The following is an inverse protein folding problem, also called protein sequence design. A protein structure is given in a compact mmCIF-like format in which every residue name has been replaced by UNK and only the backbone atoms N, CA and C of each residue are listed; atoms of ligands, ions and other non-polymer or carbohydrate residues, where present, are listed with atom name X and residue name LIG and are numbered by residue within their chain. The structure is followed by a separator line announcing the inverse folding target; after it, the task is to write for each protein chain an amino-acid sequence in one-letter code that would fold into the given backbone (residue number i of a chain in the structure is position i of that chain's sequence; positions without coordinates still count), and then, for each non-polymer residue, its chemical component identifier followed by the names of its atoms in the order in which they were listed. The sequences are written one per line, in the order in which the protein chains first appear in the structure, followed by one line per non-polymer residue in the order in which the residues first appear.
data_IF_190889101200
#
_entry.id   IF_190889101200
#
_cell.length_a   1.000
_cell.length_b   1.000
_cell.length_c   1.000
_cell.angle_alpha   90.00
_cell.angle_beta   90.00
_cell.angle_gamma   90.00
#
_symmetry.space_group_name_H-M   'P 1'
#
loop_
_entity.id
_entity.type
_entity.pdbx_description
1 polymer ?
#
# COMPACT_ATOMS: atom_id res chain seq x y z
N UNK A 1 47.11 42.15 -24.48
CA UNK A 1 47.52 40.93 -23.95
C UNK A 1 46.68 40.15 -25.02
N UNK A 2 47.82 39.19 -25.34
CA UNK A 2 47.36 38.13 -27.05
C UNK A 2 46.37 37.18 -26.35
N UNK A 3 45.30 37.21 -28.61
CA UNK A 3 44.67 36.56 -28.39
C UNK A 3 45.01 34.75 -28.51
N UNK A 4 46.23 34.34 -28.01
CA UNK A 4 46.43 33.32 -27.30
C UNK A 4 46.63 32.85 -26.04
N UNK A 5 46.47 34.44 -25.07
CA UNK A 5 45.92 33.73 -23.32
C UNK A 5 44.47 33.77 -23.36
N UNK A 6 43.42 34.35 -24.49
CA UNK A 6 42.15 34.33 -24.79
C UNK A 6 41.76 32.89 -24.77
N UNK A 7 42.44 32.00 -25.81
CA UNK A 7 41.76 30.81 -25.96
C UNK A 7 42.20 29.95 -24.93
N UNK A 8 43.35 30.00 -24.39
CA UNK A 8 44.04 29.82 -23.18
C UNK A 8 43.41 29.49 -21.38
N UNK A 9 42.81 30.99 -21.53
CA UNK A 9 41.73 30.80 -20.43
C UNK A 9 40.65 30.29 -20.80
N UNK A 10 40.07 30.42 -22.29
CA UNK A 10 38.91 29.95 -22.04
C UNK A 10 38.53 28.25 -22.38
N UNK A 11 39.84 27.49 -23.22
CA UNK A 11 40.04 26.15 -22.96
C UNK A 11 40.16 25.55 -21.01
N UNK A 12 40.74 26.42 -20.72
CA UNK A 12 40.76 26.15 -19.09
C UNK A 12 39.70 26.07 -18.32
N UNK A 13 38.45 26.73 -18.55
CA UNK A 13 36.95 27.40 -17.80
C UNK A 13 36.67 26.37 -18.27
N UNK A 14 36.46 25.22 -19.53
CA UNK A 14 35.76 24.10 -20.27
C UNK A 14 36.46 22.68 -19.28
N UNK A 15 37.73 22.55 -19.19
CA UNK A 15 38.46 21.80 -18.50
C UNK A 15 37.78 21.64 -17.13
N UNK A 16 37.30 22.61 -16.40
CA UNK A 16 36.75 22.52 -14.97
C UNK A 16 35.03 22.40 -14.77
N UNK A 17 34.20 22.73 -16.08
CA UNK A 17 33.12 22.65 -16.28
C UNK A 17 32.66 20.59 -16.48
N UNK A 18 33.95 19.83 -17.04
CA UNK A 18 33.97 18.50 -16.73
C UNK A 18 34.50 17.35 -15.70
N UNK A 19 34.99 18.52 -14.58
CA UNK A 19 35.05 17.46 -12.76
C UNK A 19 34.07 17.67 -11.65
N UNK A 20 32.78 18.19 -12.37
CA UNK A 20 31.79 18.25 -11.66
C UNK A 20 30.42 17.34 -11.73
N UNK A 21 30.94 16.39 -12.92
CA UNK A 21 29.95 14.88 -12.79
C UNK A 21 30.47 13.89 -11.97
N UNK A 22 30.32 14.63 -10.52
CA UNK A 22 30.35 13.47 -9.56
C UNK A 22 29.13 12.70 -9.84
N UNK A 23 28.92 11.44 -10.48
CA UNK A 23 27.61 11.00 -10.31
C UNK A 23 28.27 10.15 -9.27
N UNK A 24 27.82 10.35 -7.95
CA UNK A 24 27.92 9.48 -6.52
C UNK A 24 27.60 7.86 -6.78
N UNK A 25 28.45 7.13 -7.01
CA UNK A 25 28.02 5.68 -7.04
C UNK A 25 26.94 5.65 -6.01
N UNK A 26 25.92 5.24 -6.19
CA UNK A 26 24.68 4.58 -5.29
C UNK A 26 25.50 3.39 -4.77
N UNK A 27 26.12 3.61 -3.15
CA UNK A 27 26.53 2.88 -2.47
C UNK A 27 24.84 2.34 -2.11
N UNK A 28 24.15 1.45 -2.30
CA UNK A 28 23.42 0.53 -1.88
C UNK A 28 23.99 -0.10 -1.15
N UNK A 29 23.66 0.02 0.25
CA UNK A 29 24.34 -0.36 1.44
C UNK A 29 22.92 -1.39 1.69
N UNK A 30 23.60 -1.84 0.97
CA UNK A 30 22.61 -3.27 1.57
C UNK A 30 22.59 -3.65 2.40
N UNK A 31 21.97 -3.67 3.42
CA UNK A 31 21.68 -3.95 4.99
C UNK A 31 22.64 -5.55 4.98
N UNK A 32 23.02 -6.21 6.23
CA UNK A 32 24.11 -6.94 6.02
C UNK A 32 22.89 -8.82 6.20
N UNK A 33 23.31 -9.30 5.08
CA UNK A 33 22.57 -10.73 5.66
C UNK A 33 22.68 -11.07 6.88
N UNK A 34 21.76 -10.95 7.88
CA UNK A 34 21.61 -11.42 9.20
C UNK A 34 21.04 -12.66 9.24
N UNK A 35 20.57 -13.66 8.34
CA UNK A 35 20.04 -15.11 8.32
C UNK A 35 18.77 -14.31 8.14
N UNK A 36 17.79 -15.81 8.37
CA UNK A 36 16.15 -15.88 8.10
C UNK A 36 15.92 -15.04 10.01
N UNK A 37 14.71 -14.22 8.79
CA UNK A 37 14.16 -13.43 10.23
C UNK A 37 13.54 -14.84 11.29
N UNK A 38 14.30 -14.51 12.62
CA UNK A 38 13.98 -15.65 13.87
C UNK A 38 12.50 -15.69 13.89
N UNK A 39 11.43 -16.69 14.03
CA UNK A 39 10.55 -16.57 14.30
C UNK A 39 8.95 -16.75 13.20
N UNK A 40 9.30 -15.50 12.00
CA UNK A 40 8.35 -15.27 11.20
C UNK A 40 8.76 -16.18 9.73
N UNK A 41 9.57 -17.10 10.16
CA UNK A 41 9.15 -18.19 8.50
C UNK A 41 8.59 -19.61 9.09
N UNK A 42 7.77 -19.49 8.53
CA UNK A 42 6.57 -20.66 8.40
C UNK A 42 7.34 -22.39 7.91
N UNK A 43 7.01 -23.33 8.19
CA UNK A 43 7.07 -24.74 7.16
C UNK A 43 6.65 -24.67 6.69
N UNK A 44 6.59 -25.51 5.19
CA UNK A 44 5.40 -25.53 4.04
C UNK A 44 4.30 -26.19 4.49
N UNK A 45 4.83 -27.47 5.40
CA UNK A 45 3.06 -27.95 5.69
C UNK A 45 2.50 -27.19 6.43
N UNK A 46 2.86 -26.28 7.48
CA UNK A 46 2.03 -25.00 7.95
C UNK A 46 1.26 -24.30 6.81
N UNK A 47 2.13 -23.57 6.34
CA UNK A 47 1.79 -23.02 4.78
C UNK A 47 0.48 -23.91 4.04
N UNK A 48 0.57 -25.08 3.92
CA UNK A 48 -0.55 -26.02 3.38
C UNK A 48 -1.81 -26.06 4.30
N UNK A 49 -2.01 -26.38 5.28
CA UNK A 49 -2.34 -26.56 6.57
C UNK A 49 -3.63 -25.26 6.64
N UNK A 50 -2.86 -24.05 6.26
CA UNK A 50 -3.64 -22.91 6.34
C UNK A 50 -4.10 -22.36 5.31
N UNK A 51 -3.27 -23.32 4.00
CA UNK A 51 -4.08 -22.96 2.53
C UNK A 51 -5.66 -23.42 2.42
N UNK A 52 -5.12 -24.83 2.81
CA UNK A 52 -6.52 -25.95 3.27
C UNK A 52 -7.66 -25.77 4.41
N UNK A 53 -7.41 -25.04 5.03
CA UNK A 53 -8.13 -24.39 6.32
C UNK A 53 -9.12 -23.10 5.30
N UNK A 54 -8.57 -22.42 4.78
CA UNK A 54 -8.78 -21.15 4.14
C UNK A 54 -9.56 -21.81 2.55
N UNK A 55 -9.80 -22.38 2.04
CA UNK A 55 -10.23 -23.56 1.51
C UNK A 55 -11.43 -23.51 1.55
N UNK A 56 -11.52 -24.91 2.67
CA UNK A 56 -12.82 -25.60 3.53
C UNK A 56 -13.51 -24.18 3.79
N UNK A 57 -13.20 -23.42 4.54
CA UNK A 57 -13.89 -22.33 5.64
C UNK A 57 -14.19 -21.27 5.02
N UNK A 58 -13.53 -20.87 4.20
CA UNK A 58 -13.71 -19.42 3.80
C UNK A 58 -14.28 -19.46 2.27
N UNK A 59 -13.81 -20.24 1.50
CA UNK A 59 -14.36 -19.85 -0.04
C UNK A 59 -15.76 -20.11 -0.41
N UNK A 60 -16.13 -21.17 0.48
CA UNK A 60 -17.64 -21.49 -0.15
C UNK A 60 -18.46 -21.15 0.37
N UNK A 61 -18.00 -19.88 1.32
CA UNK A 61 -19.06 -18.81 2.42
C UNK A 61 -18.93 -17.69 1.38
N UNK A 62 -17.85 -17.26 1.17
CA UNK A 62 -17.47 -16.64 0.23
C UNK A 62 -18.03 -16.19 -1.37
N UNK A 63 -17.94 -17.58 -1.75
CA UNK A 63 -18.79 -17.75 -3.31
C UNK A 63 -20.55 -17.67 -3.07
N UNK A 64 -20.62 -18.15 -2.13
CA UNK A 64 -22.21 -18.32 -2.17
C UNK A 64 -22.76 -16.90 -1.74
N UNK A 65 -22.01 -16.45 -0.66
CA UNK A 65 -22.65 -14.76 -0.17
C UNK A 65 -22.42 -14.36 -1.74
N UNK A 66 -21.70 -13.88 -2.60
CA UNK A 66 -21.11 -13.34 -4.11
C UNK A 66 -22.04 -13.40 -5.27
N UNK A 67 -22.57 -15.10 -5.39
CA UNK A 67 -23.33 -15.36 -5.89
C UNK A 67 -24.52 -15.27 -6.02
N UNK A 68 -24.73 -15.26 -4.58
CA UNK A 68 -26.48 -15.31 -4.42
C UNK A 68 -27.07 -13.29 -4.48
N UNK A 69 -25.92 -12.60 -4.86
CA UNK A 69 -26.39 -11.23 -4.64
C UNK A 69 -25.69 -10.81 -6.50
N UNK A 70 -25.30 -11.69 -7.27
CA UNK A 70 -24.73 -11.36 -8.90
C UNK A 70 -26.22 -11.70 -9.33
N UNK A 71 -26.99 -10.09 -10.00
CA UNK A 71 -27.98 -9.98 -10.97
C UNK A 71 -27.60 -10.90 -11.96
N UNK A 72 -26.46 -10.95 -12.85
CA UNK A 72 -25.78 -11.49 -13.75
C UNK A 72 -26.36 -12.82 -14.19
N UNK A 73 -26.34 -13.71 -12.88
CA UNK A 73 -26.26 -15.40 -12.71
C UNK A 73 -24.63 -15.50 -12.53
N UNK A 74 -23.77 -14.32 -12.95
CA UNK A 74 -22.59 -14.89 -13.16
C UNK A 74 -21.33 -15.21 -11.68
N UNK A 75 -21.05 -16.59 -12.00
CA UNK A 75 -19.88 -16.97 -10.98
C UNK A 75 -18.86 -16.61 -10.17
N UNK A 76 -18.91 -16.28 -8.72
CA UNK A 76 -18.18 -15.31 -8.03
C UNK A 76 -16.91 -16.50 -7.96
N UNK A 77 -15.34 -16.11 -8.32
CA UNK A 77 -14.39 -16.86 -7.91
C UNK A 77 -13.79 -16.23 -6.76
N UNK A 78 -13.90 -16.93 -5.63
CA UNK A 78 -13.10 -15.65 -3.93
C UNK A 78 -11.48 -15.96 -4.55
N UNK A 79 -11.23 -14.33 -4.39
CA UNK A 79 -9.45 -14.25 -4.72
C UNK A 79 -8.43 -15.00 -3.53
N UNK A 80 -7.32 -15.57 -4.09
CA UNK A 80 -6.53 -16.54 -2.93
C UNK A 80 -5.14 -15.98 -2.72
N UNK A 81 -4.78 -14.80 -3.53
CA UNK A 81 -3.46 -14.53 -3.13
C UNK A 81 -3.29 -13.14 -4.25
N UNK A 82 -2.99 -12.27 -3.87
CA UNK A 82 -1.96 -10.83 -4.69
C UNK A 82 -0.77 -10.77 -4.58
N UNK A 83 -0.17 -10.48 -6.17
CA UNK A 83 1.04 -10.26 -6.13
C UNK A 83 1.59 -9.27 -6.87
N UNK A 84 2.64 -8.55 -6.22
CA UNK A 84 3.67 -7.32 -6.35
C UNK A 84 4.49 -8.00 -7.16
N UNK A 85 5.12 -7.92 -8.07
CA UNK A 85 6.79 -7.99 -8.56
C UNK A 85 7.65 -7.28 -7.84
N UNK A 86 8.73 -8.48 -7.29
CA UNK A 86 9.68 -7.96 -6.45
C UNK A 86 10.09 -6.75 -6.62
N UNK A 87 10.39 -6.01 -7.56
CA UNK A 87 11.00 -4.63 -7.83
C UNK A 87 10.18 -3.35 -7.42
N UNK A 88 8.71 -3.55 -7.59
CA UNK A 88 7.77 -2.55 -7.36
C UNK A 88 7.59 -2.62 -5.60
N UNK A 89 7.94 -3.97 -5.06
CA UNK A 89 7.73 -3.86 -3.60
C UNK A 89 9.17 -3.21 -2.95
N UNK A 90 10.51 -3.24 -3.76
CA UNK A 90 11.54 -3.21 -3.07
C UNK A 90 11.75 -1.34 -3.49
N UNK A 91 10.88 -0.67 -4.18
CA UNK A 91 10.44 0.45 -4.55
C UNK A 91 9.82 1.34 -3.90
N UNK A 92 8.35 0.36 -3.45
CA UNK A 92 7.54 1.16 -2.53
C UNK A 92 8.41 1.40 -1.25
N UNK A 93 9.45 -0.01 -0.84
CA UNK A 93 9.55 0.40 0.74
C UNK A 93 10.65 1.60 0.57
N UNK A 94 11.85 2.00 -0.38
CA UNK A 94 12.74 2.99 -0.67
C UNK A 94 11.65 4.28 -1.27
N UNK A 95 10.65 4.64 -1.20
CA UNK A 95 10.14 5.64 -1.61
C UNK A 95 9.59 5.64 -0.53
N UNK A 96 8.69 4.91 0.77
CA UNK A 96 8.08 5.22 2.05
C UNK A 96 9.19 5.52 3.04
N UNK A 97 10.47 5.11 2.86
CA UNK A 97 11.63 5.53 3.81
C UNK A 97 12.13 6.85 3.45
N UNK A 98 11.87 7.34 1.56
CA UNK A 98 12.45 8.77 1.90
C UNK A 98 11.23 9.36 2.08
N UNK A 99 10.10 9.23 1.87
CA UNK A 99 9.29 10.30 2.10
C UNK A 99 9.16 10.58 3.79
N UNK A 100 9.42 9.70 4.73
CA UNK A 100 9.62 9.41 5.90
C UNK A 100 10.68 10.44 6.97
N UNK A 101 11.97 10.27 6.07
CA UNK A 101 13.22 10.51 5.72
C UNK A 101 13.03 12.61 5.95
N UNK A 102 12.38 12.41 4.83
CA UNK A 102 11.95 13.88 4.73
C UNK A 102 11.11 14.91 5.94
N UNK A 103 10.00 14.02 6.58
CA UNK A 103 9.60 14.12 7.55
C UNK A 103 10.42 13.98 9.11
N UNK A 104 11.45 13.33 8.74
CA UNK A 104 12.34 13.04 9.94
C UNK A 104 11.92 11.92 11.30
N UNK A 105 10.91 11.19 10.74
CA UNK A 105 10.28 10.20 11.60
C UNK A 105 10.53 8.66 11.13
N UNK A 106 11.14 7.87 11.37
CA UNK A 106 11.17 6.84 11.27
C UNK A 106 9.81 5.60 11.14
N UNK A 107 9.74 4.81 9.92
CA UNK A 107 9.12 3.49 9.86
C UNK A 107 9.19 2.87 11.09
N UNK A 108 7.66 2.32 11.83
CA UNK A 108 8.26 0.99 12.96
C UNK A 108 7.29 -0.40 12.05
N UNK A 109 6.84 -0.13 11.39
CA UNK A 109 6.35 -1.23 10.89
C UNK A 109 5.69 -1.28 9.40
N UNK A 110 5.16 -2.31 8.89
CA UNK A 110 3.99 -2.39 7.45
C UNK A 110 2.87 -3.00 8.05
N UNK A 111 1.83 -2.32 7.82
CA UNK A 111 0.50 -2.97 8.16
C UNK A 111 -0.69 -2.80 6.84
N UNK A 112 -0.81 -4.32 6.88
CA UNK A 112 -1.63 -4.90 5.93
C UNK A 112 -2.86 -5.02 6.30
N UNK A 113 -3.86 -4.10 5.57
CA UNK A 113 -5.23 -3.78 6.01
C UNK A 113 -6.34 -4.73 4.61
N UNK A 114 -6.72 -6.04 5.51
CA UNK A 114 -8.00 -6.81 4.59
C UNK A 114 -8.81 -5.90 4.11
N UNK A 115 -9.08 -5.72 2.58
CA UNK A 115 -10.04 -5.04 2.01
C UNK A 115 -10.93 -5.42 1.27
N UNK A 116 -12.04 -4.97 0.74
CA UNK A 116 -12.77 -5.55 -0.93
C UNK A 116 -12.89 -4.06 -1.53
N UNK A 117 -12.64 -4.54 -2.82
CA UNK A 117 -13.41 -3.02 -3.30
C UNK A 117 -14.75 -3.42 -3.65
N UNK A 118 -14.94 -1.83 -4.04
CA UNK A 118 -16.50 -1.64 -3.32
C UNK A 118 -17.03 -2.61 -5.21
N UNK A 119 -18.49 -2.60 -5.03
CA UNK A 119 -20.06 -3.04 -6.03
C UNK A 119 -19.53 -1.81 -7.13
N UNK A 120 -18.90 -1.13 -7.15
CA UNK A 120 -19.20 0.07 -8.21
C UNK A 120 -18.25 -0.16 -9.28
N UNK A 121 -18.48 0.66 -10.96
CA UNK A 121 -17.26 0.88 -11.45
C UNK A 121 -16.27 1.86 -11.12
N UNK A 122 -16.27 2.36 -10.51
CA UNK A 122 -15.50 3.92 -10.17
C UNK A 122 -15.34 3.93 -8.53
N UNK A 123 -14.19 4.31 -7.68
CA UNK A 123 -14.17 4.79 -6.99
C UNK A 123 -14.82 6.37 -6.43
N UNK A 124 -15.12 6.73 -5.03
CA UNK A 124 -15.51 8.04 -5.38
C UNK A 124 -14.37 9.55 -5.80
N UNK A 125 -13.01 8.97 -5.97
CA UNK A 125 -11.96 10.00 -6.50
C UNK A 125 -11.95 9.51 -8.11
N UNK A 126 -12.77 8.94 -8.96
CA UNK A 126 -13.04 8.61 -10.08
C UNK A 126 -12.19 7.23 -10.59
N UNK A 127 -11.67 7.10 -9.95
CA UNK A 127 -10.44 5.89 -10.08
C UNK A 127 -11.44 5.10 -10.55
N UNK A 128 -11.04 3.73 -12.03
CA UNK A 128 -11.80 2.56 -12.02
C UNK A 128 -11.47 1.37 -11.11
N UNK A 129 -12.79 0.94 -10.63
CA UNK A 129 -12.75 -0.37 -9.58
C UNK A 129 -12.13 -1.56 -10.83
N UNK A 130 -11.05 -2.11 -10.82
CA UNK A 130 -10.45 -3.08 -11.34
C UNK A 130 -11.54 -4.21 -11.33
N UNK A 131 -11.12 -4.55 -10.38
CA UNK A 131 -12.20 -6.10 -9.55
C UNK A 131 -13.26 -6.02 -8.94
N UNK A 132 -14.26 -5.76 -9.34
CA UNK A 132 -15.04 -5.10 -8.08
C UNK A 132 -15.90 -6.71 -7.39
N UNK A 133 -16.02 -6.44 -6.10
CA UNK A 133 -16.38 -7.13 -5.33
C UNK A 133 -15.57 -7.96 -4.73
N UNK A 134 -14.41 -7.98 -5.21
CA UNK A 134 -13.03 -9.04 -5.13
C UNK A 134 -12.74 -8.27 -3.69
N UNK A 135 -12.01 -9.35 -2.76
CA UNK A 135 -10.94 -9.67 -1.58
C UNK A 135 -9.79 -8.43 -2.28
N UNK A 136 -9.62 -7.79 -1.23
CA UNK A 136 -8.17 -7.09 -1.80
C UNK A 136 -7.46 -7.09 -0.36
N UNK A 137 -5.86 -6.27 -0.38
CA UNK A 137 -5.33 -5.77 0.55
C UNK A 137 -4.85 -4.30 0.48
N UNK A 138 -4.24 -3.53 1.07
CA UNK A 138 -3.67 -2.06 0.79
C UNK A 138 -2.92 -2.51 2.50
N UNK A 139 -1.47 -1.50 2.05
CA UNK A 139 -0.14 -1.49 3.17
C UNK A 139 -0.28 0.00 3.63
N UNK A 140 0.22 0.03 4.58
CA UNK A 140 0.12 1.22 5.18
C UNK A 140 1.85 1.69 6.40
N UNK A 141 2.58 2.48 5.79
CA UNK A 141 3.78 2.13 6.74
C UNK A 141 3.29 2.67 8.56
N UNK A 142 3.58 2.65 9.74
CA UNK A 142 3.61 2.81 10.80
C UNK A 142 4.83 3.31 10.92
N UNK A 143 3.96 4.83 12.18
CA UNK A 143 5.38 5.23 12.80
C UNK A 143 4.78 5.58 14.71
N UNK A 144 5.83 5.39 15.17
CA UNK A 144 6.08 5.47 16.85
C UNK A 144 5.07 6.65 17.29
N UNK A 145 3.84 6.81 17.57
CA UNK A 145 3.27 8.29 18.19
C UNK A 145 2.58 7.60 19.67
N UNK A 146 2.71 8.78 20.64
CA UNK A 146 2.54 8.27 21.76
C UNK A 146 2.61 6.98 22.46
N UNK A 147 3.76 6.30 22.23
CA UNK A 147 3.78 5.08 22.42
C UNK A 147 3.21 3.84 21.66
N UNK A 148 2.57 3.87 20.57
CA UNK A 148 1.80 3.22 19.57
C UNK A 148 2.51 3.11 18.22
N UNK A 149 1.79 2.33 17.22
CA UNK A 149 2.91 2.55 16.04
C UNK A 149 0.67 3.14 15.49
N UNK A 150 0.72 4.02 14.59
CA UNK A 150 0.06 4.54 14.23
C UNK A 150 0.41 4.94 12.43
N UNK A 151 -0.74 4.67 12.06
CA UNK A 151 -0.61 4.61 10.30
C UNK A 151 -0.35 6.17 10.49
N UNK A 152 0.19 6.90 9.53
CA UNK A 152 0.04 8.26 8.70
C UNK A 152 0.42 8.64 7.60
N UNK A 153 0.22 10.08 7.22
CA UNK A 153 0.38 10.41 5.77
C UNK A 153 1.32 11.45 5.82
N UNK A 154 1.96 11.71 4.74
CA UNK A 154 2.67 13.30 4.90
C UNK A 154 1.68 14.23 4.40
N UNK A 155 2.33 15.68 5.25
CA UNK A 155 1.21 16.94 4.87
C UNK A 155 2.51 17.63 5.03
N UNK A 156 2.03 18.89 3.40
CA UNK A 156 3.21 19.87 3.50
C UNK A 156 2.28 21.26 4.76
N UNK A 157 2.66 20.76 5.89
CA UNK A 157 2.95 21.84 6.77
C UNK A 157 4.15 22.95 7.05
N UNK A 158 3.40 24.42 6.55
CA UNK A 158 4.36 25.42 6.91
C UNK A 158 5.78 25.30 5.60
N UNK A 159 5.21 25.01 4.19
CA UNK A 159 6.23 24.17 3.32
C UNK A 159 7.51 23.04 3.61
N UNK A 160 7.76 22.43 4.93
CA UNK A 160 7.75 21.25 5.75
C UNK A 160 7.00 20.02 5.38
N UNK A 161 7.56 19.02 4.86
CA UNK A 161 6.88 17.74 5.33
C UNK A 161 6.98 17.17 6.56
N UNK A 162 5.30 16.66 6.63
CA UNK A 162 5.25 16.85 8.38
C UNK A 162 4.51 15.40 8.25
N UNK A 163 4.64 14.44 8.90
CA UNK A 163 4.58 13.12 9.71
C UNK A 163 3.02 13.32 10.24
N UNK A 164 1.55 13.42 9.74
CA UNK A 164 0.36 13.19 10.59
C UNK A 164 -0.32 12.04 10.49
N UNK A 165 -0.99 11.47 11.63
CA UNK A 165 -1.20 10.29 12.12
C UNK A 165 -2.53 10.37 11.33
N UNK A 166 -3.10 8.72 10.54
CA UNK A 166 -4.28 8.85 9.95
C UNK A 166 -5.15 8.85 10.88
N UNK A 167 -6.06 9.41 11.02
CA UNK A 167 -7.00 9.84 12.48
C UNK A 167 -8.51 9.49 11.52
N UNK A 168 -9.44 8.43 12.18
CA UNK A 168 -10.40 7.62 11.69
C UNK A 168 -11.48 8.72 12.39
N UNK A 169 -12.19 9.38 11.59
CA UNK A 169 -13.62 10.06 11.99
C UNK A 169 -14.59 9.24 12.06
N UNK A 170 -15.66 8.85 13.09
CA UNK A 170 -16.35 8.04 13.10
C UNK A 170 -17.82 8.32 11.81
N UNK A 171 -18.08 7.43 10.58
CA UNK A 171 -19.22 7.79 9.84
C UNK A 171 -20.46 7.43 10.82
N UNK A 172 -20.64 8.39 11.74
CA UNK A 172 -21.75 7.85 12.46
C UNK A 172 -22.33 9.47 12.37
N UNK A 173 -22.78 10.23 11.27
CA UNK A 173 -23.09 11.67 11.24
C UNK A 173 -23.76 11.14 9.63
N UNK A 174 -25.02 10.85 9.19
CA UNK A 174 -26.14 11.04 8.97
C UNK A 174 -26.62 10.11 7.03
N UNK A 175 -27.25 9.35 8.42
CA UNK A 175 -28.03 8.89 7.56
C UNK A 175 -29.43 8.80 8.94
N UNK A 176 -30.28 9.71 8.40
CA UNK A 176 -31.55 9.50 9.35
C UNK A 176 -32.36 9.74 7.74
N UNK A 177 -33.30 9.12 7.21
CA UNK A 177 -34.49 8.37 8.46
C UNK A 177 -35.22 7.03 7.55
N UNK A 178 -35.74 6.32 8.10
CA UNK A 178 -37.04 5.79 8.31
C UNK A 178 -36.30 4.16 7.36
N UNK A 179 -36.29 3.53 8.33
CA UNK A 179 -36.93 2.11 8.77
C UNK A 179 -36.75 1.26 9.83
N UNK A 180 -37.23 1.55 10.73
CA UNK A 180 -37.51 0.85 12.17
C UNK A 180 -37.87 -1.09 11.32
N UNK A 181 -36.99 -1.92 11.99
CA UNK A 181 -37.47 -3.11 12.79
C UNK A 181 -36.44 -4.03 13.15
N UNK A 182 -36.32 -4.32 14.11
CA UNK A 182 -35.34 -5.60 14.58
C UNK A 182 -34.22 -6.34 13.52
N UNK A 183 -33.14 -6.35 13.80
CA UNK A 183 -32.15 -8.19 14.71
C UNK A 183 -30.86 -7.44 15.15
N UNK A 184 -31.02 -8.11 16.46
CA UNK A 184 -29.42 -8.75 16.81
C UNK A 184 -28.37 -7.87 16.66
N UNK A 185 -28.18 -7.09 18.21
CA UNK A 185 -26.72 -7.66 18.94
C UNK A 185 -25.27 -7.97 18.34
N UNK A 186 -25.04 -7.24 17.28
CA UNK A 186 -23.73 -7.36 17.06
C UNK A 186 -22.71 -6.04 16.92
N UNK A 187 -22.26 -5.78 17.96
CA UNK A 187 -21.27 -4.17 17.44
C UNK A 187 -20.42 -5.11 16.87
N UNK A 188 -20.37 -5.18 15.25
CA UNK A 188 -20.04 -4.97 14.46
C UNK A 188 -18.90 -3.31 14.25
N UNK A 189 -17.10 -4.10 15.01
CA UNK A 189 -16.09 -2.87 14.69
C UNK A 189 -15.83 -2.82 12.93
N UNK A 190 -17.06 -2.03 12.63
CA UNK A 190 -16.83 -1.37 10.89
C UNK A 190 -15.19 -0.65 11.05
N UNK A 191 -14.64 -0.74 10.10
CA UNK A 191 -13.14 0.14 10.23
C UNK A 191 -13.13 0.78 8.65
N UNK A 192 -12.99 2.28 8.98
CA UNK A 192 -13.75 2.52 8.00
C UNK A 192 -12.10 3.84 7.80
N UNK A 193 -11.52 3.37 6.56
CA UNK A 193 -10.60 4.48 6.17
C UNK A 193 -10.78 6.12 5.51
N UNK A 194 -10.43 7.20 6.20
CA UNK A 194 -10.77 8.80 6.04
C UNK A 194 -9.43 8.95 5.76
N UNK A 195 -8.88 9.58 4.34
CA UNK A 195 -7.73 10.95 4.00
C UNK A 195 -9.06 12.14 4.34
N UNK A 196 -9.00 12.71 4.91
CA UNK A 196 -9.65 14.21 4.88
C UNK A 196 -9.28 15.50 3.84
N UNK A 197 -10.13 14.96 3.10
CA UNK A 197 -10.15 16.17 1.30
C UNK A 197 -10.59 17.89 1.53
N UNK A 198 -9.84 17.92 3.04
CA UNK A 198 -9.87 19.23 3.17
C UNK A 198 -9.19 20.24 2.61
N UNK A 199 -8.05 20.16 1.64
CA UNK A 199 -7.17 21.13 1.08
C UNK A 199 -7.31 20.99 -0.39
N UNK A 200 -8.53 21.52 -0.93
CA UNK A 200 -8.41 21.91 -2.55
C UNK A 200 -7.06 22.67 -3.06
N UNK A 201 -6.78 21.85 -3.89
CA UNK A 201 -5.96 22.47 -4.58
C UNK A 201 -5.51 24.29 -4.77
N UNK A 202 -4.56 24.28 -3.86
CA UNK A 202 -4.02 25.50 -3.61
C UNK A 202 -2.43 25.05 -2.79
N UNK A 203 -1.75 24.03 -3.78
CA UNK A 203 -0.22 24.45 -2.86
C UNK A 203 0.53 23.80 -2.10
N UNK A 204 -0.31 22.95 -1.38
CA UNK A 204 0.36 21.78 -0.25
C UNK A 204 -0.61 20.68 -0.44
N UNK A 205 -0.07 19.26 -1.36
CA UNK A 205 -0.90 18.28 -1.06
C UNK A 205 -0.53 17.11 -0.41
N UNK A 206 -1.23 16.51 0.39
CA UNK A 206 -1.09 15.10 0.87
C UNK A 206 -0.46 14.53 -0.22
N UNK A 207 0.41 14.01 0.35
CA UNK A 207 0.97 12.50 -0.09
C UNK A 207 0.60 11.53 0.05
N UNK A 208 0.19 10.20 -0.48
CA UNK A 208 -0.28 8.93 0.22
C UNK A 208 1.02 8.01 -0.05
N UNK A 209 1.29 7.33 1.34
CA UNK A 209 1.78 6.35 1.56
C UNK A 209 1.19 5.03 1.39
N UNK A 210 0.16 4.87 1.33
CA UNK A 210 -0.46 3.93 0.34
C UNK A 210 -0.45 2.90 -0.40
N UNK A 211 0.27 1.67 -0.46
CA UNK A 211 0.29 1.08 -1.39
C UNK A 211 -0.80 0.04 -1.71
N UNK A 212 -1.72 0.02 -2.94
CA UNK A 212 -2.66 -0.98 -3.45
C UNK A 212 -2.62 -0.83 -4.69
N UNK A 213 -3.49 -1.99 -5.54
CA UNK A 213 -3.28 -1.99 -6.99
C UNK A 213 -2.10 -3.52 -6.80
N UNK A 214 -2.27 -4.56 -6.45
CA UNK A 214 -1.86 -5.59 -6.68
C UNK A 214 -2.82 -6.18 -7.55
N UNK A 215 -1.99 -7.22 -8.57
CA UNK A 215 -2.70 -8.04 -9.39
C UNK A 215 -3.32 -8.83 -8.33
N UNK A 216 -4.60 -9.22 -8.59
CA UNK A 216 -5.85 -10.31 -7.76
C UNK A 216 -6.12 -11.11 -8.79
N UNK A 217 -5.59 -12.48 -8.36
CA UNK A 217 -6.11 -13.61 -9.04
C UNK A 217 -6.75 -14.91 -8.35
N UNK A 218 -7.22 -15.62 -8.89
CA UNK A 218 -7.82 -16.60 -8.59
C UNK A 218 -6.86 -17.71 -8.04
N UNK A 219 -7.40 -19.12 -7.81
CA UNK A 219 -6.42 -19.49 -7.18
C UNK A 219 -5.47 -20.09 -8.52
N UNK A 220 -4.30 -20.52 -8.50
CA UNK A 220 -3.88 -21.24 -9.13
C UNK A 220 -4.24 -22.76 -9.54
N UNK A 221 -4.24 -23.07 -10.93
CA UNK A 221 -5.08 -24.07 -10.87
C UNK A 221 -4.32 -25.84 -10.45
N UNK A 222 -5.37 -26.79 -9.91
CA UNK A 222 -4.66 -27.68 -9.31
C UNK A 222 -3.32 -27.75 -9.56
N UNK A 223 -2.03 -27.25 -8.39
CA UNK A 223 -0.81 -27.89 -8.59
C UNK A 223 -0.18 -26.47 -7.33
N UNK A 224 -0.82 -25.42 -7.48
CA UNK A 224 -0.19 -23.98 -6.96
C UNK A 224 0.47 -24.39 -5.67
N UNK A 225 -0.33 -25.14 -4.80
CA UNK A 225 0.63 -25.18 -3.46
C UNK A 225 0.44 -27.25 -2.71
N UNK A 226 0.63 -27.97 -4.02
CA UNK A 226 0.87 -29.26 -3.39
C UNK A 226 -0.07 -30.59 -4.70
N UNK A 227 0.92 -31.06 -4.78
CA UNK A 227 0.30 -32.69 -5.25
C UNK A 227 1.52 -33.41 -6.40
N UNK A 228 3.08 -32.90 -6.74
CA UNK A 228 4.15 -33.06 -7.25
C UNK A 228 4.92 -33.39 -6.78
N UNK A 229 5.02 -34.41 -5.47
CA UNK A 229 6.18 -35.13 -4.84
C UNK A 229 5.77 -36.64 -5.36
#
# INVERSE_FOLDING_TARGET
MTTKMTKLFMLLFFTNLLLFSCQEPSTHDESPYEGPPKDHIISVERAGEMYDAYTQRRVPIIKKYEDSIALDGSNFEPTRYAEYDLQTVKQYIAYIEHEAGQANVDIKTLRFYLSNYPNSDKFANGDVVKYPRKNSFFVVPTIAYEGKNVDFSIEEVDGKPTAVPISRVNSTKEINQNKRQADSTGQMNEAGFFISNNTAVQGGGTTSLILNDTQLAPPPGTGGFGNNN
#
